data_IF_800066931166
#
_entry.id   IF_800066931166
#
_cell.length_a   1.000
_cell.length_b   1.000
_cell.length_c   1.000
_cell.angle_alpha   90.00
_cell.angle_beta   90.00
_cell.angle_gamma   90.00
#
_symmetry.space_group_name_H-M   'P 1'
#
loop_
_entity.id
_entity.type
_entity.pdbx_description
1 polymer ?
#
# COMPACT_ATOMS: atom_id res chain seq x y z
N UNK A 1 8.34 -18.60 8.31
CA UNK A 1 8.06 -17.42 9.75
C UNK A 1 7.70 -18.17 10.62
N UNK A 2 6.15 -18.37 10.64
CA UNK A 2 5.74 -19.67 11.78
C UNK A 2 6.74 -20.61 12.37
N UNK A 3 7.08 -21.32 11.30
CA UNK A 3 7.98 -22.83 11.60
C UNK A 3 9.03 -21.79 12.34
N UNK A 4 10.14 -21.19 12.20
CA UNK A 4 10.87 -20.32 12.71
C UNK A 4 10.56 -19.83 14.10
N UNK A 5 9.63 -18.73 14.08
CA UNK A 5 9.04 -18.68 15.32
C UNK A 5 8.94 -19.88 16.79
N UNK A 6 8.28 -20.25 15.87
CA UNK A 6 7.74 -21.73 17.10
C UNK A 6 9.36 -22.58 17.40
N UNK A 7 10.36 -22.61 16.47
CA UNK A 7 11.73 -23.07 16.86
C UNK A 7 12.26 -22.26 17.50
N UNK A 8 12.67 -20.86 17.53
CA UNK A 8 13.23 -20.10 18.36
C UNK A 8 12.82 -19.99 19.56
N UNK A 9 11.48 -19.84 19.57
CA UNK A 9 10.68 -19.59 21.19
C UNK A 9 10.77 -20.93 22.15
N UNK A 10 11.30 -22.03 21.39
CA UNK A 10 10.76 -23.41 22.11
C UNK A 10 9.24 -24.05 21.92
N UNK A 11 8.81 -23.39 21.23
CA UNK A 11 7.29 -23.74 20.92
C UNK A 11 6.13 -22.62 21.70
N UNK A 12 6.62 -21.46 22.38
CA UNK A 12 6.18 -20.88 23.16
C UNK A 12 4.85 -19.34 22.32
N UNK A 13 5.72 -19.70 20.96
CA UNK A 13 4.96 -18.56 20.23
C UNK A 13 4.68 -19.49 19.14
N UNK A 14 3.48 -18.95 18.61
CA UNK A 14 2.76 -19.17 17.08
C UNK A 14 1.99 -18.46 16.73
N UNK A 15 1.76 -18.29 15.35
CA UNK A 15 1.00 -17.39 14.51
C UNK A 15 0.04 -18.68 14.47
N UNK A 16 -1.59 -18.19 14.61
CA UNK A 16 -2.50 -18.42 14.04
C UNK A 16 -3.08 -17.79 12.54
N UNK A 17 -2.89 -18.01 11.44
CA UNK A 17 -2.88 -17.29 10.41
C UNK A 17 -4.86 -17.73 10.06
N UNK A 18 -5.48 -16.38 9.63
CA UNK A 18 -6.72 -16.07 8.86
C UNK A 18 -6.56 -15.48 7.59
N UNK A 19 -6.42 -16.26 6.74
CA UNK A 19 -6.65 -15.92 5.21
C UNK A 19 -7.74 -15.45 4.77
N UNK A 20 -7.76 -14.80 3.69
CA UNK A 20 -8.92 -14.76 2.71
C UNK A 20 -10.10 -13.72 3.07
N UNK A 21 -9.03 -13.26 3.87
CA UNK A 21 -10.50 -12.25 4.21
C UNK A 21 -11.65 -12.08 5.38
N UNK A 22 -11.30 -13.14 5.47
CA UNK A 22 -12.69 -13.49 6.74
C UNK A 22 -12.83 -12.95 7.94
N UNK A 23 -11.66 -12.44 8.18
CA UNK A 23 -11.96 -11.16 9.35
C UNK A 23 -12.42 -9.96 9.09
N UNK A 24 -13.01 -10.06 7.59
CA UNK A 24 -13.34 -8.60 7.16
C UNK A 24 -12.55 -7.42 6.31
N UNK A 25 -12.98 -6.52 6.20
CA UNK A 25 -12.59 -5.33 5.91
C UNK A 25 -11.22 -4.91 6.65
N UNK A 26 -10.30 -3.99 6.27
CA UNK A 26 -9.11 -3.95 7.55
C UNK A 26 -9.32 -2.80 8.38
N UNK A 27 -10.77 -2.15 8.02
CA UNK A 27 -11.60 -1.51 9.17
C UNK A 27 -12.10 -2.40 10.36
N UNK A 28 -12.57 -3.31 9.65
CA UNK A 28 -13.22 -4.56 10.54
C UNK A 28 -12.31 -5.19 11.51
N UNK A 29 -10.90 -5.41 11.31
CA UNK A 29 -9.62 -5.97 11.53
C UNK A 29 -9.48 -5.07 12.53
N UNK A 30 -9.23 -3.74 12.06
CA UNK A 30 -8.91 -2.77 13.57
C UNK A 30 -9.34 -3.06 14.46
N UNK A 31 -11.07 -3.03 14.39
CA UNK A 31 -12.14 -2.84 15.51
C UNK A 31 -11.61 -4.07 16.05
N UNK A 32 -11.52 -5.56 15.38
CA UNK A 32 -11.32 -6.42 16.58
C UNK A 32 -10.20 -6.60 16.87
N UNK A 33 -8.83 -5.89 16.62
CA UNK A 33 -7.48 -6.19 17.53
C UNK A 33 -8.04 -4.94 18.42
N UNK A 34 -8.66 -3.99 18.38
CA UNK A 34 -9.13 -3.23 19.87
C UNK A 34 -10.08 -4.13 20.47
N UNK A 35 -10.35 -5.12 19.81
CA UNK A 35 -11.38 -5.52 21.27
C UNK A 35 -10.49 -7.05 22.23
N UNK A 36 -9.20 -7.28 20.87
CA UNK A 36 -8.30 -8.61 21.47
C UNK A 36 -8.28 -9.51 20.96
N UNK A 37 -9.55 -9.78 20.04
CA UNK A 37 -9.91 -11.19 18.79
C UNK A 37 -8.94 -11.81 17.99
N UNK A 38 -8.25 -10.39 17.33
CA UNK A 38 -6.99 -10.40 17.13
C UNK A 38 -5.79 -9.64 17.37
N UNK A 39 -4.82 -10.47 18.00
CA UNK A 39 -3.65 -10.03 18.26
C UNK A 39 -2.74 -8.82 16.84
N UNK A 40 -2.48 -10.10 15.73
CA UNK A 40 -1.50 -9.29 15.06
C UNK A 40 -2.40 -9.19 13.73
N UNK A 41 -2.27 -8.48 12.89
CA UNK A 41 -3.01 -8.04 11.27
C UNK A 41 -1.84 -7.77 10.40
N UNK A 42 -1.68 -8.15 9.04
CA UNK A 42 -0.88 -7.19 7.87
C UNK A 42 -1.99 -6.27 7.55
N UNK A 43 -1.31 -5.24 7.04
CA UNK A 43 -2.01 -3.52 6.74
C UNK A 43 -1.88 -3.41 5.43
N UNK A 44 -2.57 -2.78 4.79
CA UNK A 44 -1.68 -1.88 3.37
C UNK A 44 -2.07 -0.39 3.78
N UNK A 45 -1.15 0.28 3.07
CA UNK A 45 -1.33 1.69 3.58
C UNK A 45 -2.76 2.40 4.42
N UNK A 46 -3.67 1.51 3.30
CA UNK A 46 -5.02 2.45 3.74
C UNK A 46 -5.54 2.02 5.37
N UNK A 47 -5.46 0.59 5.68
CA UNK A 47 -5.81 -0.08 7.01
C UNK A 47 -4.35 1.22 7.76
N UNK A 48 -3.16 1.16 7.34
CA UNK A 48 -2.25 1.82 8.59
C UNK A 48 -2.94 3.43 8.26
N UNK A 49 -3.28 4.01 7.80
CA UNK A 49 -3.80 5.37 7.73
C UNK A 49 -4.84 5.53 8.81
N UNK A 50 -5.92 4.55 9.01
CA UNK A 50 -6.94 4.57 9.86
C UNK A 50 -6.52 4.42 11.24
N UNK A 51 -5.04 3.98 11.66
CA UNK A 51 -4.28 3.95 12.86
C UNK A 51 -3.51 5.17 12.87
N UNK A 52 -2.90 5.45 12.40
CA UNK A 52 -1.94 6.21 11.95
C UNK A 52 -1.58 7.41 10.69
N UNK A 53 -2.64 8.24 10.35
CA UNK A 53 -2.92 9.36 9.27
C UNK A 53 -1.78 9.37 8.56
N UNK A 54 -0.87 9.96 9.07
CA UNK A 54 0.84 10.59 8.51
C UNK A 54 1.56 9.28 7.81
N UNK A 55 0.87 8.13 8.04
CA UNK A 55 2.20 6.95 7.72
C UNK A 55 1.74 6.83 6.13
N UNK A 56 0.67 7.61 5.33
CA UNK A 56 0.25 7.32 4.15
C UNK A 56 1.19 8.50 3.56
N UNK A 57 1.82 9.41 4.23
CA UNK A 57 2.86 10.29 3.47
C UNK A 57 3.85 9.13 2.34
N UNK A 58 4.17 7.69 2.68
CA UNK A 58 5.00 6.74 2.12
C UNK A 58 4.36 6.04 0.80
N UNK A 59 2.84 6.48 0.27
CA UNK A 59 2.45 6.13 -0.59
C UNK A 59 1.84 7.43 -1.37
N UNK A 60 2.64 8.41 -1.45
CA UNK A 60 1.91 9.75 -1.82
C UNK A 60 2.26 9.80 -3.73
N UNK A 61 1.12 10.06 -4.26
CA UNK A 61 1.53 10.06 -6.15
C UNK A 61 2.47 10.58 -6.62
N UNK A 62 3.25 9.63 -7.63
CA UNK A 62 4.54 9.96 -8.10
C UNK A 62 5.83 10.43 -6.97
N UNK A 63 5.70 10.10 -5.97
CA UNK A 63 6.84 10.56 -5.01
C UNK A 63 8.06 9.91 -5.39
N UNK A 64 7.92 8.83 -5.21
CA UNK A 64 9.50 7.39 -5.32
C UNK A 64 9.51 7.34 -7.40
N UNK A 65 10.90 7.03 -7.01
CA UNK A 65 10.53 6.59 -8.86
C UNK A 65 11.18 4.91 -9.05
N UNK A 66 11.62 4.37 -7.80
CA UNK A 66 12.40 2.87 -7.70
C UNK A 66 11.84 2.69 -6.60
N UNK A 67 12.06 1.14 -6.27
CA UNK A 67 12.20 0.44 -5.01
C UNK A 67 13.14 1.07 -3.95
N UNK A 68 14.51 1.22 -4.43
CA UNK A 68 15.46 1.68 -3.83
C UNK A 68 15.08 3.07 -2.62
N UNK A 69 14.33 4.18 -3.85
CA UNK A 69 14.27 5.36 -3.00
C UNK A 69 13.11 5.13 -1.28
N UNK A 70 11.79 3.61 -1.98
CA UNK A 70 11.20 3.65 -0.56
C UNK A 70 11.71 2.64 -0.18
N UNK A 71 12.89 1.85 -0.20
CA UNK A 71 13.89 1.52 0.69
C UNK A 71 14.30 2.19 1.82
N UNK A 72 15.18 2.97 0.96
CA UNK A 72 15.86 3.76 1.98
C UNK A 72 14.95 5.28 2.89
N UNK A 73 13.58 5.69 1.96
CA UNK A 73 12.75 6.46 3.39
C UNK A 73 12.06 5.74 4.29
N UNK A 74 11.83 4.34 3.65
CA UNK A 74 11.69 3.67 4.89
C UNK A 74 12.34 3.08 6.07
N UNK A 75 13.18 2.69 5.57
CA UNK A 75 14.54 2.37 6.92
C UNK A 75 14.58 3.87 7.57
N UNK A 76 14.99 4.36 7.34
CA UNK A 76 15.49 6.30 7.69
C UNK A 76 13.95 6.52 8.20
N UNK A 77 12.96 6.67 8.03
CA UNK A 77 11.72 6.72 9.27
C UNK A 77 10.92 5.52 9.78
N UNK A 78 11.91 4.53 10.15
CA UNK A 78 11.14 2.99 10.61
C UNK A 78 11.04 3.69 11.89
N UNK A 79 12.06 4.28 12.76
CA UNK A 79 11.70 4.69 14.26
C UNK A 79 10.73 5.53 14.30
N UNK A 80 10.29 6.45 13.67
CA UNK A 80 9.83 7.44 13.84
C UNK A 80 8.35 6.91 13.84
N UNK A 81 8.08 5.75 12.66
CA UNK A 81 6.56 5.20 12.81
C UNK A 81 6.66 3.95 13.79
N UNK A 82 7.18 3.58 14.36
CA UNK A 82 7.53 2.55 14.75
C UNK A 82 6.90 3.45 16.44
N UNK A 83 7.24 4.41 16.90
CA UNK A 83 7.11 5.43 18.01
C UNK A 83 5.91 5.77 17.95
N UNK A 84 5.69 6.30 16.77
CA UNK A 84 4.18 6.71 16.37
C UNK A 84 3.01 5.97 16.55
N UNK A 85 3.35 4.77 16.29
CA UNK A 85 2.18 3.19 15.97
C UNK A 85 2.31 2.77 17.63
N UNK A 86 3.31 3.18 18.58
CA UNK A 86 3.28 2.55 19.93
C UNK A 86 2.51 3.67 20.51
N UNK A 87 2.51 4.84 20.39
CA UNK A 87 1.41 6.00 21.11
C UNK A 87 0.16 5.79 20.46
N UNK A 88 -0.11 4.73 19.07
CA UNK A 88 -1.86 4.57 19.16
C UNK A 88 -1.80 2.87 19.47
N UNK A 89 -0.76 2.35 20.05
CA UNK A 89 -1.17 1.16 21.15
C UNK A 89 -0.97 -0.20 20.16
N UNK A 90 -0.10 0.29 19.07
CA UNK A 90 0.19 -0.75 18.21
C UNK A 90 2.03 -1.03 18.05
N UNK A 91 2.42 -2.15 17.99
CA UNK A 91 3.97 -2.29 17.70
C UNK A 91 3.77 -2.79 16.01
N UNK A 92 5.08 -2.37 15.66
CA UNK A 92 5.47 -2.35 14.37
C UNK A 92 6.69 -3.89 14.25
N UNK A 93 5.84 -4.79 13.86
CA UNK A 93 7.12 -5.54 13.49
C UNK A 93 7.42 -5.71 12.38
N UNK A 94 7.17 -5.01 11.53
CA UNK A 94 7.78 -4.77 9.87
C UNK A 94 6.72 -4.40 8.73
N UNK A 95 7.86 -3.97 7.81
CA UNK A 95 7.26 -3.56 6.70
C UNK A 95 6.92 -4.68 6.11
N UNK A 96 5.72 -4.75 4.99
CA UNK A 96 5.37 -5.49 4.07
C UNK A 96 5.27 -4.45 2.74
N UNK A 97 5.39 -5.07 1.55
CA UNK A 97 5.24 -4.47 -0.05
C UNK A 97 4.07 -4.84 -0.42
N UNK A 98 3.20 -3.98 -1.17
CA UNK A 98 1.74 -4.24 -1.30
C UNK A 98 2.11 -4.14 -3.03
N UNK A 99 3.27 -3.31 -3.27
CA UNK A 99 3.85 -3.09 -4.62
C UNK A 99 3.43 -1.56 -5.43
N UNK A 100 4.10 -1.55 -6.68
CA UNK A 100 3.50 -0.46 -7.62
C UNK A 100 1.92 -0.60 -7.77
N UNK A 101 1.17 0.53 -7.94
CA UNK A 101 -0.08 0.41 -8.04
C UNK A 101 0.06 1.36 -9.65
N UNK A 102 -1.05 0.38 -10.48
CA UNK A 102 -1.45 0.97 -11.88
C UNK A 102 -2.61 1.34 -12.03
N UNK A 103 -3.18 1.93 -12.93
CA UNK A 103 -4.45 1.74 -13.26
C UNK A 103 -5.07 0.64 -14.56
N UNK A 104 -5.92 0.13 -14.14
CA UNK A 104 -6.37 -1.05 -14.74
C UNK A 104 -8.22 -0.52 -15.68
N UNK A 105 -8.19 -0.39 -16.59
CA UNK A 105 -9.52 0.28 -17.31
C UNK A 105 -9.84 -0.27 -18.71
N UNK A 106 -11.02 -0.40 -19.09
CA UNK A 106 -11.59 -0.52 -20.30
C UNK A 106 -11.58 0.15 -21.31
N UNK A 107 -11.17 1.68 -20.96
CA UNK A 107 -10.63 3.12 -21.72
C UNK A 107 -8.90 3.20 -21.29
N UNK A 108 -8.22 3.83 -22.48
CA UNK A 108 -6.78 3.62 -22.67
C UNK A 108 -6.48 4.78 -21.40
N UNK A 109 -6.10 4.86 -20.68
CA UNK A 109 -5.61 5.29 -19.86
C UNK A 109 -4.04 5.92 -19.75
N UNK A 110 -3.86 7.08 -20.52
CA UNK A 110 -2.14 7.67 -20.97
C UNK A 110 -1.89 8.35 -19.70
N UNK A 111 -2.81 9.48 -19.70
CA UNK A 111 -2.67 10.70 -18.80
C UNK A 111 -3.75 10.74 -18.07
N UNK A 112 -3.95 12.36 -17.09
CA UNK A 112 -4.63 12.13 -16.36
C UNK A 112 -6.21 12.40 -16.64
N UNK A 113 -6.59 13.04 -17.82
CA UNK A 113 -7.70 13.67 -18.16
C UNK A 113 -8.32 12.06 -19.08
N UNK A 114 -7.65 11.38 -19.60
CA UNK A 114 -8.14 10.20 -19.61
C UNK A 114 -9.38 9.65 -18.62
N UNK A 115 -8.87 9.86 -16.95
CA UNK A 115 -9.57 9.25 -16.28
C UNK A 115 -11.17 10.06 -15.83
N UNK A 116 -11.61 10.81 -16.57
CA UNK A 116 -12.45 11.66 -16.61
C UNK A 116 -13.65 10.41 -17.33
N UNK A 117 -13.08 10.03 -18.42
CA UNK A 117 -14.30 9.01 -18.75
C UNK A 117 -14.38 7.51 -18.89
N UNK A 118 -13.85 7.05 -17.27
CA UNK A 118 -14.09 5.81 -16.66
C UNK A 118 -14.65 6.58 -15.84
N UNK A 119 -15.28 4.90 -14.77
CA UNK A 119 -16.03 5.56 -13.76
C UNK A 119 -15.02 4.06 -12.65
N UNK A 120 -13.74 5.06 -12.55
CA UNK A 120 -13.11 4.89 -11.71
C UNK A 120 -13.37 4.54 -10.22
N UNK A 121 -13.34 3.12 -9.78
CA UNK A 121 -12.97 2.85 -8.80
C UNK A 121 -12.03 3.65 -6.91
N UNK A 122 -12.86 4.01 -5.78
CA UNK A 122 -11.62 4.60 -4.99
C UNK A 122 -12.20 3.60 -3.64
N UNK A 123 -11.20 3.13 -2.99
CA UNK A 123 -11.54 2.87 -1.45
C UNK A 123 -12.10 3.70 -0.67
N UNK A 124 -13.31 3.37 -0.28
CA UNK A 124 -14.17 4.21 0.49
C UNK A 124 -13.65 4.76 1.68
N UNK A 125 -13.63 5.98 1.81
CA UNK A 125 -13.07 6.86 2.62
C UNK A 125 -11.41 7.08 2.89
N UNK A 126 -11.27 6.68 1.78
CA UNK A 126 -10.02 6.58 1.19
C UNK A 126 -9.32 8.65 1.17
N UNK A 127 -8.57 9.44 2.01
CA UNK A 127 -8.51 10.96 1.96
C UNK A 127 -7.47 10.81 1.09
N UNK A 128 -6.34 9.79 0.77
CA UNK A 128 -5.46 9.91 -0.58
C UNK A 128 -5.73 9.84 -1.82
N UNK A 129 -6.65 9.30 -1.86
CA UNK A 129 -7.27 9.21 -3.02
C UNK A 129 -8.91 10.27 -3.57
N UNK A 130 -9.18 10.09 -2.20
CA UNK A 130 -10.52 11.32 -2.33
C UNK A 130 -9.21 12.50 -2.91
N UNK A 131 -8.25 12.64 -2.07
CA UNK A 131 -7.46 14.48 -2.69
C UNK A 131 -7.02 14.54 -4.29
N UNK A 132 -6.30 12.82 -4.64
CA UNK A 132 -6.31 13.00 -5.76
C UNK A 132 -6.72 12.90 -6.82
N UNK A 133 -8.37 12.45 -6.98
CA UNK A 133 -9.54 12.57 -7.71
C UNK A 133 -10.10 13.85 -7.83
N UNK A 134 -9.71 14.57 -6.34
CA UNK A 134 -10.46 16.13 -6.52
C UNK A 134 -9.76 17.15 -7.27
N UNK A 135 -7.91 16.59 -7.14
CA UNK A 135 -7.26 17.47 -8.30
C UNK A 135 -7.04 17.21 -9.88
N UNK A 136 -8.03 16.27 -10.13
CA UNK A 136 -8.39 16.16 -11.15
C UNK A 136 -9.91 16.00 -11.70
N UNK A 137 -10.47 16.84 -10.85
CA UNK A 137 -12.11 17.18 -11.03
C UNK A 137 -12.78 15.81 -11.57
N UNK A 138 -12.37 15.10 -10.91
CA UNK A 138 -13.16 13.88 -10.67
C UNK A 138 -13.82 13.02 -9.62
N UNK A 139 -14.76 12.26 -9.65
CA UNK A 139 -15.72 11.85 -8.66
C UNK A 139 -15.98 10.43 -9.19
N UNK A 140 -14.89 9.59 -8.42
CA UNK A 140 -14.89 7.77 -8.23
C UNK A 140 -15.99 7.49 -7.66
N UNK A 141 -15.95 6.25 -7.69
CA UNK A 141 -17.31 5.26 -7.35
C UNK A 141 -16.35 4.49 -5.80
N UNK A 142 -16.61 5.05 -4.99
CA UNK A 142 -16.56 4.41 -3.03
C UNK A 142 -16.90 3.57 -3.07
N UNK A 143 -16.19 2.39 -3.16
CA UNK A 143 -16.76 1.07 -2.53
C UNK A 143 -16.08 0.10 -1.63
N UNK A 144 -16.43 -0.45 -0.69
CA UNK A 144 -15.03 -1.39 -0.24
C UNK A 144 -14.64 -2.18 -0.95
N UNK A 145 -13.69 -3.08 -0.76
CA UNK A 145 -12.74 -3.79 -1.89
C UNK A 145 -14.15 -5.18 -1.97
N UNK A 146 -13.96 -5.56 -1.61
CA UNK A 146 -14.97 -6.80 -1.03
C UNK A 146 -15.92 -6.66 -2.57
N UNK A 147 -16.73 -5.19 -2.63
CA UNK A 147 -17.57 -5.11 -3.99
C UNK A 147 -17.09 -4.98 -5.13
N UNK A 148 -15.67 -4.64 -5.41
CA UNK A 148 -15.42 -4.27 -5.99
C UNK A 148 -15.26 -5.03 -7.50
N UNK A 149 -14.98 -6.52 -7.53
CA UNK A 149 -15.31 -7.44 -8.47
C UNK A 149 -16.82 -7.54 -9.17
N UNK A 150 -17.56 -7.35 -8.18
CA UNK A 150 -19.22 -7.61 -8.78
C UNK A 150 -19.44 -6.43 -9.33
N UNK A 151 -18.83 -5.28 -9.06
CA UNK A 151 -19.15 -3.77 -9.44
C UNK A 151 -17.93 -3.71 -11.16
N UNK A 152 -16.98 -4.13 -11.06
CA UNK A 152 -16.72 -4.56 -12.54
C UNK A 152 -17.86 -5.37 -13.59
N UNK A 153 -18.03 -6.42 -12.87
CA UNK A 153 -18.82 -7.32 -13.89
C UNK A 153 -20.13 -7.20 -14.40
N UNK A 154 -21.03 -5.82 -13.03
CA UNK A 154 -22.22 -5.22 -13.87
C UNK A 154 -22.07 -3.92 -14.65
N UNK A 155 -20.23 -3.62 -14.35
CA UNK A 155 -20.53 -2.13 -15.48
C UNK A 155 -20.58 -0.74 -14.39
N UNK A 156 -20.60 -1.21 -13.03
CA UNK A 156 -20.49 -0.44 -11.97
C UNK A 156 -19.63 0.93 -11.90
N UNK A 157 -18.67 0.12 -12.22
CA UNK A 157 -17.08 0.50 -12.42
C UNK A 157 -16.60 0.15 -13.16
N UNK A 158 -15.76 0.76 -14.37
CA UNK A 158 -15.10 0.41 -15.49
C UNK A 158 -13.36 0.51 -15.13
N UNK A 159 -12.76 1.09 -14.44
CA UNK A 159 -11.32 1.45 -13.75
C UNK A 159 -11.45 1.08 -12.48
N UNK A 160 -10.11 0.46 -11.76
CA UNK A 160 -9.27 0.23 -11.15
C UNK A 160 -7.90 0.60 -10.94
N UNK A 161 -7.57 0.82 -9.93
CA UNK A 161 -5.59 1.02 -9.34
C UNK A 161 -5.70 0.12 -8.22
N UNK A 162 -4.74 -0.66 -8.54
CA UNK A 162 -4.02 -1.84 -7.89
C UNK A 162 -2.69 -2.15 -8.26
N UNK A 163 -1.78 -3.05 -7.31
CA UNK A 163 -0.96 -4.25 -7.86
C UNK A 163 -1.16 -5.08 -8.82
N UNK A 164 -0.24 -5.14 -9.95
CA UNK A 164 -0.41 -6.32 -10.57
C UNK A 164 -0.49 -7.73 -10.17
N UNK A 165 -0.36 -8.23 -9.14
CA UNK A 165 -0.46 -9.28 -8.46
C UNK A 165 -2.14 -9.51 -7.66
N UNK A 166 -2.49 -8.24 -7.02
CA UNK A 166 -3.66 -8.20 -6.67
C UNK A 166 -4.60 -8.28 -7.24
N UNK A 167 -4.45 -7.74 -8.81
CA UNK A 167 -5.69 -7.99 -10.32
C UNK A 167 -5.60 -9.48 -10.50
N UNK A 168 -4.30 -9.71 -10.72
CA UNK A 168 -4.25 -11.36 -10.73
C UNK A 168 -5.45 -12.04 -9.39
N UNK A 169 -5.03 -11.84 -8.24
CA UNK A 169 -5.59 -13.02 -6.77
C UNK A 169 -7.19 -12.47 -7.09
N UNK A 170 -7.12 -11.32 -7.47
CA UNK A 170 -8.73 -10.99 -6.90
C UNK A 170 -9.67 -10.89 -8.52
N UNK A 171 -9.28 -10.82 -9.13
CA UNK A 171 -9.53 -11.21 -10.75
C UNK A 171 -9.98 -10.48 -11.62
N UNK A 172 -9.76 -9.26 -11.00
CA UNK A 172 -9.73 -7.83 -11.67
C UNK A 172 -9.55 -7.56 -13.02
N UNK A 173 -8.45 -8.29 -13.71
CA UNK A 173 -8.07 -8.65 -15.34
C UNK A 173 -8.99 -9.22 -15.75
N UNK A 174 -10.32 -9.32 -15.61
CA UNK A 174 -10.76 -9.77 -16.12
C UNK A 174 -11.90 -9.37 -16.94
N UNK A 175 -11.89 -7.81 -16.42
CA UNK A 175 -13.11 -7.36 -16.92
C UNK A 175 -13.10 -5.91 -17.01
N UNK A 176 -11.35 -5.80 -17.59
CA UNK A 176 -10.56 -4.14 -17.89
C UNK A 176 -9.46 -5.06 -19.16
N UNK A 177 -9.66 -3.98 -20.09
CA UNK A 177 -8.58 -4.31 -21.32
C UNK A 177 -7.55 -3.55 -21.52
N UNK A 178 -7.27 -2.43 -20.61
CA UNK A 178 -6.04 -1.62 -20.68
C UNK A 178 -5.48 -1.77 -19.54
N UNK A 179 -4.06 -1.24 -19.27
CA UNK A 179 -3.21 -1.33 -18.21
C UNK A 179 -2.11 0.05 -18.40
N UNK A 180 -2.17 0.85 -17.52
CA UNK A 180 -0.86 2.28 -17.58
C UNK A 180 0.62 1.51 -17.49
N UNK A 181 1.32 2.01 -18.35
CA UNK A 181 2.83 1.94 -18.15
C UNK A 181 3.76 2.27 -17.07
N UNK A 182 2.97 3.87 -16.67
CA UNK A 182 3.42 4.26 -15.66
C UNK A 182 2.28 4.08 -14.31
N UNK A 183 3.23 3.59 -12.74
CA UNK A 183 2.80 3.58 -11.70
C UNK A 183 1.95 4.95 -11.43
N UNK A 184 1.01 4.56 -10.69
CA UNK A 184 0.32 6.05 -9.76
C UNK A 184 1.26 6.26 -8.33
N UNK A 185 1.46 4.97 -7.87
CA UNK A 185 2.08 5.27 -6.48
C UNK A 185 2.45 4.06 -6.04
N UNK A 186 3.15 3.89 -5.06
CA UNK A 186 4.09 2.36 -4.16
C UNK A 186 3.19 2.13 -3.42
N UNK A 187 2.05 1.05 -3.10
CA UNK A 187 1.85 0.64 -1.96
C UNK A 187 2.65 0.33 -0.64
N UNK A 188 2.70 0.40 0.42
CA UNK A 188 2.88 0.23 1.32
C UNK A 188 1.92 -1.02 2.17
N UNK A 189 2.67 -1.76 3.07
CA UNK A 189 1.90 -2.72 3.84
C UNK A 189 3.15 -2.37 5.43
N UNK A 190 2.28 -3.12 6.40
CA UNK A 190 3.03 -3.84 7.83
C UNK A 190 1.92 -4.59 8.34
N UNK A 191 3.06 -4.99 9.18
CA UNK A 191 2.24 -6.09 9.84
C UNK A 191 2.36 -5.44 11.37
N UNK A 192 1.36 -5.10 11.80
CA UNK A 192 1.21 -4.67 13.25
C UNK A 192 0.58 -5.45 14.31
N UNK A 193 0.94 -5.66 15.25
CA UNK A 193 0.80 -6.26 16.58
C UNK A 193 0.05 -5.08 17.91
N UNK A 194 -1.06 -6.31 18.10
CA UNK A 194 -1.33 -5.32 19.73
C UNK A 194 -0.90 -5.02 20.45
N UNK A 195 -0.27 -3.91 21.10
CA UNK A 195 0.34 -3.27 22.34
C UNK A 195 0.43 -4.18 23.70
N UNK A 196 -1.06 -4.27 23.75
CA UNK A 196 -1.36 -4.59 25.53
C UNK A 196 -0.59 -6.75 25.03
N UNK A 197 -1.24 -7.07 23.81
CA UNK A 197 -0.61 -8.11 23.73
C UNK A 197 0.41 -8.46 23.46
N UNK A 198 1.46 -7.99 22.46
CA UNK A 198 3.24 -7.89 22.98
C UNK A 198 3.62 -8.19 24.35
N UNK A 199 3.38 -6.78 24.95
CA UNK A 199 3.50 -7.10 26.55
C UNK A 199 3.22 -7.82 27.00
N UNK A 200 2.45 -8.85 27.12
CA UNK A 200 2.03 -10.28 27.59
C UNK A 200 3.17 -11.10 27.42
N UNK A 201 4.17 -10.49 26.57
CA UNK A 201 5.39 -11.78 25.65
C UNK A 201 6.16 -11.17 26.47
N UNK A 202 7.07 -12.27 27.41
CA UNK A 202 8.20 -12.21 28.24
C UNK A 202 8.82 -11.17 27.23
N UNK A 203 10.66 -10.64 27.61
CA UNK A 203 11.24 -10.14 27.27
C UNK A 203 12.16 -10.68 25.78
N UNK A 204 12.79 -12.08 26.12
CA UNK A 204 13.31 -12.95 25.47
C UNK A 204 12.22 -13.13 24.47
N UNK A 205 11.43 -13.38 24.43
CA UNK A 205 10.56 -14.23 23.19
C UNK A 205 9.64 -12.85 22.56
N UNK A 206 9.56 -11.63 22.91
CA UNK A 206 9.68 -10.46 22.35
C UNK A 206 10.85 -10.40 21.33
N UNK A 207 11.60 -10.28 21.81
CA UNK A 207 12.93 -9.86 20.94
C UNK A 207 13.14 -11.27 19.95
N UNK A 208 12.97 -12.52 20.18
CA UNK A 208 12.71 -13.13 19.31
C UNK A 208 11.19 -13.17 18.05
N UNK A 209 10.45 -12.36 18.56
CA UNK A 209 9.55 -12.28 18.09
C UNK A 209 9.69 -11.23 16.71
N UNK A 210 10.47 -10.32 17.48
CA UNK A 210 10.69 -8.75 15.98
C UNK A 210 11.68 -9.28 15.23
N UNK A 211 12.91 -9.89 16.03
CA UNK A 211 14.24 -10.33 14.81
C UNK A 211 13.19 -11.40 13.50
N UNK A 212 12.76 -12.33 13.90
CA UNK A 212 11.84 -13.26 13.36
C UNK A 212 10.80 -12.37 12.04
N UNK A 213 10.10 -11.83 12.46
CA UNK A 213 9.26 -10.59 11.92
C UNK A 213 10.03 -10.00 10.91
N UNK A 214 11.61 -9.30 11.26
CA UNK A 214 12.05 -8.71 10.66
C UNK A 214 12.59 -8.87 9.67
N UNK A 215 13.11 -10.56 9.48
CA UNK A 215 14.29 -10.98 8.73
C UNK A 215 13.44 -12.04 8.02
N UNK A 216 11.85 -12.07 8.00
CA UNK A 216 10.94 -12.69 7.46
C UNK A 216 10.49 -11.79 6.43
N UNK A 217 9.59 -10.44 7.08
CA UNK A 217 9.24 -9.69 6.09
C UNK A 217 10.07 -8.85 4.92
N UNK A 218 11.48 -9.30 5.56
CA UNK A 218 12.19 -8.45 4.27
C UNK A 218 12.30 -9.44 3.40
N UNK A 219 12.11 -10.50 3.47
CA UNK A 219 12.10 -11.55 2.08
C UNK A 219 10.87 -11.72 1.62
N UNK A 220 9.71 -11.25 2.31
CA UNK A 220 8.69 -11.33 1.68
C UNK A 220 8.39 -10.08 0.75
N UNK A 221 9.23 -8.63 1.67
CA UNK A 221 9.30 -7.58 0.13
C UNK A 221 9.76 -8.05 -1.04
N UNK A 222 11.01 -8.84 -0.84
CA UNK A 222 11.73 -8.89 -2.36
C UNK A 222 10.83 -9.69 -3.07
N UNK A 223 10.29 -10.95 -2.48
CA UNK A 223 9.47 -11.69 -3.26
C UNK A 223 8.22 -11.08 -3.66
N UNK A 224 7.91 -10.31 -3.02
CA UNK A 224 6.60 -9.56 -3.54
C UNK A 224 6.98 -8.66 -4.69
N UNK A 225 7.84 -8.23 -4.57
CA UNK A 225 8.09 -7.16 -5.73
C UNK A 225 8.78 -8.28 -7.14
N UNK A 226 8.85 -9.18 -7.03
CA UNK A 226 9.61 -10.43 -8.36
C UNK A 226 8.15 -10.76 -8.82
N UNK A 227 7.30 -10.81 -7.24
CA UNK A 227 5.66 -11.84 -8.20
C UNK A 227 5.14 -10.64 -8.83
N UNK A 228 5.20 -9.03 -8.09
CA UNK A 228 4.42 -8.31 -8.86
C UNK A 228 5.09 -8.35 -10.71
N UNK A 229 6.28 -7.96 -10.74
CA UNK A 229 6.75 -8.17 -11.76
C UNK A 229 7.00 -9.16 -12.68
N UNK A 230 6.54 -10.12 -12.95
CA UNK A 230 6.15 -11.29 -13.67
C UNK A 230 4.46 -11.62 -13.54
N UNK A 231 3.22 -10.59 -12.47
CA UNK A 231 2.05 -10.60 -12.55
C UNK A 231 1.82 -9.30 -13.68
N UNK A 232 2.87 -8.07 -13.81
CA UNK A 232 2.01 -7.76 -15.00
C UNK A 232 2.79 -8.15 -16.18
N UNK A 233 3.88 -8.83 -16.50
CA UNK A 233 4.01 -9.55 -17.17
C UNK A 233 2.92 -10.53 -17.67
N UNK A 234 2.29 -11.10 -17.22
CA UNK A 234 1.46 -12.20 -17.22
C UNK A 234 -0.35 -11.34 -17.64
N UNK A 235 -0.50 -10.12 -17.08
CA UNK A 235 -1.27 -9.39 -17.03
C UNK A 235 -1.61 -9.09 -18.56
N UNK A 236 -0.24 -9.06 -19.41
CA UNK A 236 -0.47 -8.88 -20.69
C UNK A 236 -0.53 -10.05 -21.76
N UNK A 237 0.09 -11.04 -21.08
CA UNK A 237 -0.04 -12.60 -21.57
C UNK A 237 -1.92 -12.74 -21.71
N UNK A 238 -2.29 -12.62 -20.48
CA UNK A 238 -3.91 -12.69 -20.38
C UNK A 238 -4.66 -11.50 -21.71
N UNK A 239 -4.11 -10.94 -22.10
CA UNK A 239 -4.88 -9.79 -22.88
C UNK A 239 -4.75 -8.29 -22.84
N UNK A 240 -3.72 -7.78 -21.70
CA UNK A 240 -4.51 -6.37 -21.68
C UNK A 240 -3.85 -5.85 -22.11
N UNK A 241 -3.85 -4.94 -22.95
CA UNK A 241 -3.10 -3.78 -23.57
C UNK A 241 -1.80 -2.95 -22.72
N UNK A 242 -1.14 -2.87 -23.14
CA UNK A 242 -0.15 -1.86 -21.83
C UNK A 242 -0.50 0.04 -22.95
N UNK A 243 -0.56 0.67 -22.40
CA UNK A 243 -0.97 2.36 -22.55
C UNK A 243 0.19 2.98 -21.90
N UNK A 244 1.18 3.02 -23.14
CA UNK A 244 2.44 3.53 -23.28
C UNK A 244 2.07 5.29 -22.99
N UNK A 245 2.35 5.97 -22.16
CA UNK A 245 2.67 7.45 -21.62
C UNK A 245 3.73 7.86 -22.61
N UNK A 246 3.36 9.26 -22.90
CA UNK A 246 4.78 10.22 -23.58
C UNK A 246 5.47 10.75 -22.75
N UNK A 247 6.54 11.18 -23.06
CA UNK A 247 7.87 12.01 -21.58
C UNK A 247 6.69 12.91 -21.19
N UNK A 248 5.97 13.64 -21.66
CA UNK A 248 4.94 14.92 -21.87
C UNK A 248 3.89 14.58 -20.60
N UNK A 249 3.24 13.20 -21.31
CA UNK A 249 2.11 13.02 -20.39
C UNK A 249 2.64 12.51 -19.08
N UNK A 250 3.72 11.53 -18.54
CA UNK A 250 4.59 11.64 -17.42
C UNK A 250 4.69 12.75 -16.47
N UNK A 251 5.12 14.33 -17.27
CA UNK A 251 5.21 15.25 -16.42
C UNK A 251 4.15 15.70 -15.90
N UNK A 252 2.82 15.79 -16.53
CA UNK A 252 1.95 15.59 -16.17
C UNK A 252 1.12 14.98 -15.46
N UNK A 253 1.36 13.85 -14.95
CA UNK A 253 1.05 13.42 -13.98
C UNK A 253 2.05 13.36 -12.64
N UNK A 254 3.33 13.66 -12.67
CA UNK A 254 4.24 14.40 -11.62
C UNK A 254 3.49 15.57 -10.79
N UNK A 255 3.05 16.44 -12.01
CA UNK A 255 2.72 17.97 -11.40
C UNK A 255 1.79 17.66 -10.87
N UNK A 256 0.48 16.74 -11.14
CA UNK A 256 -0.50 16.37 -10.04
C UNK A 256 0.26 15.35 -8.66
N UNK A 257 0.85 14.58 -8.78
CA UNK A 257 1.49 14.40 -7.41
C UNK A 257 1.89 15.61 -6.54
N UNK A 258 2.69 16.53 -7.34
CA UNK A 258 3.32 17.17 -6.30
C UNK A 258 1.98 18.45 -5.91
N UNK A 259 0.67 18.65 -6.39
CA UNK A 259 -0.52 19.44 -6.17
C UNK A 259 -1.09 18.69 -5.21
N UNK A 260 -1.30 17.21 -4.96
CA UNK A 260 -1.82 16.70 -4.13
C UNK A 260 -1.18 16.84 -2.84
N UNK A 261 0.38 16.37 -3.16
CA UNK A 261 0.92 16.12 -1.77
C UNK A 261 1.16 17.62 -0.93
N UNK A 262 0.93 18.56 -1.76
CA UNK A 262 1.12 20.06 -0.94
C UNK A 262 -0.57 20.37 -0.15
N UNK A 263 -1.38 19.64 -1.20
CA UNK A 263 -2.91 19.50 -0.76
C UNK A 263 -3.05 18.58 0.72
N UNK A 264 -2.29 17.52 0.77
CA UNK A 264 -2.40 16.54 1.87
C UNK A 264 -1.51 16.97 3.37
N UNK A 265 -0.82 18.09 3.10
CA UNK A 265 0.42 18.52 3.95
C UNK A 265 -0.93 19.45 5.21
N UNK A 266 -0.33 18.93 6.25
CA UNK A 266 -1.50 19.68 7.27
C UNK A 266 -2.74 18.76 7.51
N UNK A 267 -3.46 18.11 6.63
CA UNK A 267 -4.48 17.72 7.06
C UNK A 267 -4.13 16.12 7.13
N UNK A 268 -3.24 15.82 6.23
CA UNK A 268 -2.73 13.72 6.81
C UNK A 268 -1.03 13.65 7.34
N UNK A 269 -0.19 14.28 7.21
CA UNK A 269 0.81 14.44 7.81
C UNK A 269 1.33 16.32 7.62
N UNK A 270 2.37 16.35 8.55
CA UNK A 270 3.39 17.68 8.75
C UNK A 270 3.49 18.08 7.24
N UNK A 271 4.03 19.73 6.90
CA UNK A 271 5.15 19.93 6.20
C UNK A 271 6.72 19.53 6.31
N UNK A 272 6.78 19.76 7.85
CA UNK A 272 8.03 19.05 8.44
C UNK A 272 8.42 17.73 7.73
N UNK A 273 7.78 16.54 8.10
CA UNK A 273 7.85 15.20 7.74
C UNK A 273 7.59 15.15 6.38
N UNK A 274 7.01 16.08 5.36
CA UNK A 274 7.02 16.25 4.09
C UNK A 274 8.56 16.62 3.68
N UNK A 275 9.09 17.80 4.19
CA UNK A 275 10.45 18.62 3.78
C UNK A 275 11.31 17.26 4.02
N UNK A 276 11.46 16.79 4.93
CA UNK A 276 12.44 15.20 5.67
C UNK A 276 12.35 14.46 4.32
N UNK A 277 11.10 13.77 4.08
CA UNK A 277 11.28 12.98 3.05
C UNK A 277 12.09 13.17 1.30
N UNK A 278 11.55 14.66 1.03
CA UNK A 278 11.86 15.14 -0.11
C UNK A 278 13.49 15.57 0.02
N UNK A 279 14.01 16.15 1.33
CA UNK A 279 15.38 16.43 1.56
C UNK A 279 16.33 14.86 1.21
N UNK A 280 15.50 13.90 1.77
CA UNK A 280 16.51 12.64 1.88
C UNK A 280 16.56 11.86 0.44
N UNK A 281 15.14 11.75 -0.16
CA UNK A 281 15.20 12.15 -1.63
C UNK A 281 15.54 13.21 -2.80
N UNK A 282 16.17 14.16 -2.26
CA UNK A 282 17.18 14.66 -3.04
C UNK A 282 18.57 14.62 -2.79
N UNK A 283 19.08 14.17 -2.23
CA UNK A 283 20.60 13.65 -0.87
C UNK A 283 20.61 12.20 -1.96
N UNK A 284 19.66 11.68 -1.82
CA UNK A 284 19.86 9.97 -2.80
C UNK A 284 19.61 10.56 -4.24
N UNK A 285 19.11 10.87 -4.83
CA UNK A 285 19.04 11.36 -6.56
C UNK A 285 20.62 11.76 -6.65
N UNK A 286 21.10 12.67 -5.90
CA UNK A 286 22.22 12.88 -6.25
C UNK A 286 24.16 12.22 -6.28
N UNK A 287 23.21 10.79 -5.86
CA UNK A 287 24.31 10.22 -5.85
C UNK A 287 24.04 8.63 -6.55
N UNK A 288 22.92 9.19 -7.05
CA UNK A 288 22.95 8.19 -8.17
C UNK A 288 22.93 8.15 -9.38
N UNK A 289 22.94 9.72 -9.82
CA UNK A 289 23.20 10.26 -11.13
C UNK A 289 24.70 10.43 -11.08
#
# INVERSE_FOLDING_TARGET
MNEQLQKESGGELAFKFYPNMVMGDEKDVIRKMRFGQIQAAGFTGFGLGEILPEIRILELPYLFRNDAEIDMVSEELYEYFSIALAKKGYVLLGWADVGWIYFLSNDPVAEPKNLHKTKVWMWQGDPLAEAFFKELDKSPVALPITDVLLSLQTGLINAVYCSPMAALVLQWFTHVEYISDVPFTHAMGAILMDKKAFEKIDASNQSILLEVCKSNLRSLVERSRIENQEAYVQLSMEGLEKVVSTVDQRLKLRLIGERVNERLAETLYSHDLLSKIDSLLVEYRKTDD
#
